data_IF_681378461024
#
_entry.id   IF_681378461024
#
_cell.length_a   1.000
_cell.length_b   1.000
_cell.length_c   1.000
_cell.angle_alpha   90.00
_cell.angle_beta   90.00
_cell.angle_gamma   90.00
#
_symmetry.space_group_name_H-M   'P 1'
#
loop_
_entity.id
_entity.type
_entity.pdbx_description
1 polymer ?
#
# COMPACT_ATOMS: atom_id res chain seq x y z
N UNK A 1 33.91 -10.68 5.45
CA UNK A 1 32.25 -9.77 4.84
C UNK A 1 31.54 -9.88 5.82
N UNK A 2 31.03 -8.24 5.32
CA UNK A 2 29.83 -8.10 6.51
C UNK A 2 28.71 -9.01 6.98
N UNK A 3 28.03 -9.57 8.26
CA UNK A 3 27.23 -10.64 8.42
C UNK A 3 25.99 -9.47 8.26
N UNK A 4 25.20 -10.95 7.82
CA UNK A 4 23.95 -10.55 6.93
C UNK A 4 23.16 -9.76 7.93
N UNK A 5 22.98 -9.52 9.33
CA UNK A 5 22.39 -8.39 9.54
C UNK A 5 22.80 -6.88 9.52
N UNK A 6 24.44 -6.74 9.16
CA UNK A 6 24.51 -5.68 8.88
C UNK A 6 24.63 -5.18 6.95
N UNK A 7 24.28 -5.94 6.66
CA UNK A 7 23.82 -5.83 4.99
C UNK A 7 22.15 -5.30 5.12
N UNK A 8 21.57 -6.18 5.72
CA UNK A 8 20.24 -5.91 5.56
C UNK A 8 20.01 -4.26 6.19
N UNK A 9 20.57 -4.31 7.45
CA UNK A 9 20.67 -2.88 8.00
C UNK A 9 21.57 -1.36 6.99
N UNK A 10 22.11 -2.39 6.14
CA UNK A 10 22.80 -0.91 5.24
C UNK A 10 21.80 -0.87 3.75
N UNK A 11 21.24 -2.46 3.51
CA UNK A 11 19.81 -1.71 2.18
C UNK A 11 18.77 -1.07 3.04
N UNK A 12 18.27 -1.47 4.18
CA UNK A 12 16.91 -0.31 4.52
C UNK A 12 17.86 1.05 5.15
N UNK A 13 18.53 1.68 5.48
CA UNK A 13 19.16 2.34 4.97
C UNK A 13 19.06 3.25 3.74
N UNK A 14 19.96 2.48 3.01
CA UNK A 14 19.72 2.61 1.22
C UNK A 14 18.04 3.14 0.69
N UNK A 15 17.51 2.19 1.19
CA UNK A 15 15.66 2.59 1.08
C UNK A 15 15.38 3.83 1.69
N UNK A 16 15.87 3.74 3.00
CA UNK A 16 15.32 5.32 3.65
C UNK A 16 15.77 5.97 3.61
N UNK A 17 16.84 6.37 2.87
CA UNK A 17 17.72 7.63 2.04
C UNK A 17 16.57 8.18 0.73
N UNK A 18 16.11 7.04 0.05
CA UNK A 18 15.37 7.68 -1.15
C UNK A 18 13.73 7.78 -0.72
N UNK A 19 13.79 7.69 0.42
CA UNK A 19 12.48 7.97 1.20
C UNK A 19 12.37 9.48 1.96
N UNK A 20 13.87 10.08 1.33
CA UNK A 20 13.97 11.26 2.35
C UNK A 20 13.23 12.61 1.86
N UNK A 21 12.74 12.92 0.61
CA UNK A 21 12.08 13.82 -0.06
C UNK A 21 10.32 13.55 0.44
N UNK A 22 10.33 12.17 1.19
CA UNK A 22 8.57 12.48 1.14
C UNK A 22 8.39 13.08 2.29
N UNK A 23 9.23 13.67 3.32
CA UNK A 23 9.08 14.51 5.04
C UNK A 23 9.29 15.60 4.39
N UNK A 24 9.08 16.82 4.79
CA UNK A 24 9.00 18.08 5.12
C UNK A 24 9.73 18.35 6.17
N UNK A 25 9.68 17.23 7.19
CA UNK A 25 10.91 17.86 8.57
C UNK A 25 11.76 16.38 8.84
N UNK A 26 12.94 16.74 9.37
CA UNK A 26 14.29 15.67 9.90
C UNK A 26 13.52 14.81 10.94
N UNK A 27 12.42 15.28 11.96
CA UNK A 27 11.99 14.62 12.51
C UNK A 27 10.85 13.73 12.14
N UNK A 28 10.30 13.92 11.27
CA UNK A 28 9.59 12.71 10.58
C UNK A 28 9.88 11.65 9.97
N UNK A 29 11.24 12.15 9.10
CA UNK A 29 12.04 11.45 8.64
C UNK A 29 12.94 10.49 9.03
N UNK A 30 13.54 10.78 10.20
CA UNK A 30 14.16 9.82 11.37
C UNK A 30 12.92 8.88 11.84
N UNK A 31 12.14 9.23 12.57
CA UNK A 31 10.59 8.75 13.09
C UNK A 31 10.43 7.51 12.18
N UNK A 32 10.24 7.91 11.00
CA UNK A 32 10.11 6.74 9.67
C UNK A 32 10.58 5.49 9.75
N UNK A 33 12.10 6.02 9.80
CA UNK A 33 12.53 4.62 9.66
C UNK A 33 13.00 4.08 10.92
N UNK A 34 12.86 4.60 12.11
CA UNK A 34 12.73 4.05 13.51
C UNK A 34 10.89 2.90 13.50
N UNK A 35 10.41 3.84 12.85
CA UNK A 35 9.03 3.07 12.78
C UNK A 35 9.43 1.75 11.69
N UNK A 36 9.96 1.92 10.21
CA UNK A 36 10.38 0.94 9.42
C UNK A 36 10.74 -0.14 10.27
N UNK A 37 11.98 0.17 11.64
CA UNK A 37 12.83 -0.85 11.94
C UNK A 37 12.02 -1.40 13.22
N UNK A 38 10.92 -0.84 13.65
CA UNK A 38 9.83 -1.39 14.17
C UNK A 38 8.74 -2.53 13.56
N UNK A 39 8.76 -2.39 12.77
CA UNK A 39 7.77 -3.33 11.65
C UNK A 39 8.48 -4.31 11.50
N UNK A 40 9.68 -4.58 11.06
CA UNK A 40 11.01 -5.26 11.01
C UNK A 40 11.41 -6.22 11.99
N UNK A 41 11.40 -5.67 13.64
CA UNK A 41 10.82 -6.21 14.89
C UNK A 41 10.79 -7.69 15.10
N UNK A 42 11.18 -7.93 16.29
CA UNK A 42 10.22 -9.11 16.94
C UNK A 42 9.38 -8.58 17.92
N UNK A 43 8.59 -7.19 17.66
CA UNK A 43 7.58 -6.68 18.32
C UNK A 43 6.16 -7.71 17.66
N UNK A 44 5.66 -8.33 18.42
CA UNK A 44 4.66 -9.49 18.30
C UNK A 44 3.42 -8.68 17.73
N UNK A 45 2.72 -7.42 17.83
CA UNK A 45 1.91 -6.64 17.71
C UNK A 45 2.46 -5.15 17.31
N UNK A 46 1.97 -4.99 15.98
CA UNK A 46 2.95 -3.61 15.59
C UNK A 46 1.39 -2.26 15.90
N UNK A 47 1.47 -2.23 17.31
CA UNK A 47 0.76 -0.89 17.26
C UNK A 47 0.81 0.39 17.46
N UNK A 48 0.97 1.57 17.87
CA UNK A 48 1.63 2.48 18.15
C UNK A 48 2.23 2.59 19.65
N UNK A 49 1.42 1.78 20.17
CA UNK A 49 1.89 1.47 21.90
C UNK A 49 3.38 0.45 21.82
N UNK A 50 2.98 -0.60 21.38
CA UNK A 50 4.38 -1.53 21.45
C UNK A 50 5.22 -1.11 20.83
N UNK A 51 5.24 -0.13 19.63
CA UNK A 51 6.11 -0.04 18.90
C UNK A 51 6.96 1.19 19.59
N UNK A 52 6.35 2.25 20.40
CA UNK A 52 6.74 3.21 21.12
C UNK A 52 7.92 2.63 22.12
N UNK A 53 7.46 1.50 22.89
CA UNK A 53 7.86 0.57 23.95
C UNK A 53 9.26 -0.04 23.34
N UNK A 54 9.25 -0.45 21.85
CA UNK A 54 10.36 -1.08 21.78
C UNK A 54 11.38 0.19 21.44
N UNK A 55 10.49 1.16 21.03
CA UNK A 55 11.91 2.45 20.78
C UNK A 55 12.15 3.31 21.96
N UNK A 56 11.88 2.59 22.98
CA UNK A 56 11.82 3.26 24.43
C UNK A 56 11.37 4.58 24.53
N UNK A 57 10.51 4.82 24.49
CA UNK A 57 9.90 5.88 24.40
C UNK A 57 8.31 5.76 25.34
N UNK A 58 8.15 6.86 25.99
CA UNK A 58 7.49 6.89 27.17
C UNK A 58 5.37 6.58 26.76
N UNK A 59 5.77 7.40 25.53
CA UNK A 59 4.10 7.51 25.32
C UNK A 59 4.06 7.33 23.46
N UNK A 60 2.86 7.44 22.60
CA UNK A 60 3.02 6.54 21.53
C UNK A 60 2.95 7.96 20.42
N UNK A 61 2.52 9.02 20.91
CA UNK A 61 2.02 10.30 20.37
C UNK A 61 3.28 10.74 19.30
N UNK A 62 4.22 10.29 19.35
CA UNK A 62 5.30 10.38 18.47
C UNK A 62 4.40 9.66 17.04
N UNK A 63 4.39 8.15 17.12
CA UNK A 63 4.00 7.30 16.24
C UNK A 63 2.84 7.90 15.52
N UNK A 64 1.96 8.07 16.50
CA UNK A 64 0.76 8.77 15.87
C UNK A 64 0.89 9.90 15.41
N UNK A 65 1.64 10.31 15.54
CA UNK A 65 1.99 12.03 14.97
C UNK A 65 2.33 11.74 13.23
N UNK A 66 3.43 10.53 12.99
CA UNK A 66 3.78 9.93 11.94
C UNK A 66 2.92 9.52 11.24
N UNK A 67 1.76 8.73 11.84
CA UNK A 67 0.45 8.28 10.90
C UNK A 67 -0.65 8.93 10.41
N UNK A 68 -0.85 9.82 11.72
CA UNK A 68 -1.66 10.44 11.43
C UNK A 68 -1.81 12.39 10.89
N UNK A 69 -0.70 12.56 11.43
CA UNK A 69 -0.54 14.17 10.86
C UNK A 69 0.53 14.65 10.70
N UNK A 70 1.69 13.89 10.29
CA UNK A 70 2.94 14.42 9.40
C UNK A 70 2.57 14.50 8.17
N UNK A 71 2.61 15.52 7.68
CA UNK A 71 2.10 15.61 5.91
C UNK A 71 3.67 15.05 5.37
N UNK A 72 2.94 13.71 4.37
CA UNK A 72 3.93 13.16 3.49
C UNK A 72 3.39 13.01 2.78
N UNK A 73 3.96 12.68 1.22
CA UNK A 73 2.99 12.40 -0.01
C UNK A 73 3.27 10.70 -0.05
N UNK A 74 1.64 10.11 0.08
CA UNK A 74 1.51 8.90 -0.09
C UNK A 74 2.02 8.17 -1.70
N UNK A 75 1.44 9.15 -2.73
CA UNK A 75 1.64 8.74 -3.87
C UNK A 75 3.29 8.40 -4.63
N UNK A 76 3.94 9.97 -4.25
CA UNK A 76 5.43 10.00 -4.06
C UNK A 76 5.89 8.72 -3.21
N UNK A 77 5.52 8.36 -2.40
CA UNK A 77 6.23 6.69 -1.73
C UNK A 77 5.68 5.59 -2.34
N UNK A 78 4.68 5.61 -2.99
CA UNK A 78 4.32 4.59 -4.07
C UNK A 78 5.41 4.63 -5.02
N UNK A 79 5.76 5.52 -5.57
CA UNK A 79 6.41 6.08 -6.84
C UNK A 79 7.90 5.21 -6.05
N UNK A 80 8.18 5.62 -5.03
CA UNK A 80 9.88 5.31 -4.85
C UNK A 80 9.71 3.93 -4.74
N UNK A 81 8.83 3.60 -4.10
CA UNK A 81 8.90 1.92 -3.84
C UNK A 81 8.68 1.10 -5.34
N UNK A 82 8.13 1.80 -6.22
CA UNK A 82 7.96 0.97 -7.49
C UNK A 82 9.51 0.70 -8.24
N UNK A 83 9.90 2.27 -8.04
CA UNK A 83 11.10 2.49 -9.10
C UNK A 83 11.87 1.68 -8.67
N UNK A 84 12.17 1.41 -7.01
CA UNK A 84 13.17 0.49 -6.32
C UNK A 84 12.92 -0.63 -6.49
N UNK A 85 11.39 -1.34 -6.26
CA UNK A 85 11.28 -2.37 -6.77
C UNK A 85 11.46 -3.13 -8.18
N UNK A 86 11.78 -2.21 -9.03
CA UNK A 86 12.06 -2.32 -10.46
C UNK A 86 13.37 -2.12 -10.50
N UNK A 87 13.97 -1.92 -10.14
CA UNK A 87 15.64 -1.77 -10.23
C UNK A 87 16.36 -3.10 -9.42
N UNK A 88 15.39 -3.44 -8.89
CA UNK A 88 16.07 -5.17 -8.42
C UNK A 88 15.18 -6.26 -8.80
N UNK A 89 13.99 -6.19 -8.96
CA UNK A 89 13.60 -6.93 -9.78
C UNK A 89 13.10 -7.21 -11.13
N UNK A 90 12.95 -6.04 -11.84
CA UNK A 90 12.58 -5.25 -13.30
C UNK A 90 12.90 -6.93 -13.96
N UNK A 91 12.56 -7.10 -14.94
CA UNK A 91 12.46 -8.06 -15.50
C UNK A 91 11.26 -7.93 -17.12
N UNK A 92 12.22 -8.09 -18.00
CA UNK A 92 11.04 -8.58 -19.08
C UNK A 92 10.03 -9.28 -19.31
N UNK A 93 10.27 -10.44 -18.74
CA UNK A 93 9.28 -11.23 -17.90
C UNK A 93 8.66 -11.59 -16.86
N UNK A 94 8.56 -10.11 -16.32
CA UNK A 94 8.05 -10.05 -15.03
C UNK A 94 5.85 -10.21 -14.74
N UNK A 95 5.89 -10.18 -14.09
CA UNK A 95 4.69 -10.19 -13.61
C UNK A 95 3.44 -9.55 -12.78
N UNK A 96 2.55 -8.71 -13.51
CA UNK A 96 2.11 -7.71 -12.35
C UNK A 96 0.53 -8.89 -12.11
N UNK A 97 0.50 -8.57 -10.56
CA UNK A 97 -0.78 -9.31 -9.56
C UNK A 97 -1.33 -8.89 -9.24
N UNK A 98 -2.44 -8.85 -9.31
CA UNK A 98 -3.78 -7.97 -8.80
C UNK A 98 -4.45 -8.84 -7.81
N UNK A 99 -4.66 -8.47 -6.65
CA UNK A 99 -5.41 -8.88 -5.40
C UNK A 99 -6.08 -8.04 -4.71
N UNK A 100 -6.61 -8.03 -3.62
CA UNK A 100 -7.57 -7.59 -2.81
C UNK A 100 -7.39 -8.15 -1.74
N UNK A 101 -7.40 -7.33 -0.21
CA UNK A 101 -7.50 -8.09 0.79
C UNK A 101 -8.39 -7.15 1.73
N UNK A 102 -8.58 -7.93 2.85
CA UNK A 102 -9.64 -7.43 3.49
C UNK A 102 -9.28 -7.34 4.98
N UNK A 103 -9.76 -5.86 5.56
CA UNK A 103 -8.89 -5.61 6.85
C UNK A 103 -10.13 -5.78 7.59
N UNK A 104 -10.19 -6.77 8.58
CA UNK A 104 -11.77 -6.48 9.84
C UNK A 104 -11.59 -5.15 10.56
N UNK A 105 -12.59 -4.49 11.21
CA UNK A 105 -12.43 -3.43 11.48
C UNK A 105 -13.91 -3.20 12.35
N UNK A 106 -13.77 -3.14 13.39
CA UNK A 106 -14.64 -1.91 14.95
C UNK A 106 -15.44 -0.43 14.57
N UNK A 107 -16.47 -0.29 14.71
CA UNK A 107 -17.12 0.90 14.87
C UNK A 107 -17.36 1.12 12.93
N UNK A 108 -17.44 2.52 12.87
CA UNK A 108 -17.63 3.24 11.06
C UNK A 108 -17.15 3.99 10.76
N UNK A 109 -15.91 4.49 11.50
CA UNK A 109 -15.13 5.73 11.19
C UNK A 109 -13.77 5.08 10.58
N UNK A 110 -13.46 4.12 10.08
CA UNK A 110 -12.33 4.06 9.22
C UNK A 110 -12.77 3.98 8.37
N UNK A 111 -11.90 4.72 6.96
CA UNK A 111 -12.14 5.29 5.32
C UNK A 111 -12.76 3.80 4.73
N UNK A 112 -13.70 4.19 4.11
CA UNK A 112 -14.45 2.93 3.32
C UNK A 112 -14.88 1.53 3.93
N UNK A 113 -14.77 1.64 5.16
CA UNK A 113 -15.26 0.66 6.19
C UNK A 113 -16.74 0.19 5.68
N UNK A 114 -17.19 -0.61 5.70
CA UNK A 114 -18.69 -1.18 5.33
C UNK A 114 -18.46 -2.86 6.04
N UNK A 115 -20.08 -3.52 5.82
CA UNK A 115 -20.73 -4.72 6.24
C UNK A 115 -19.95 -5.01 4.30
N UNK A 116 -18.89 -6.15 4.27
CA UNK A 116 -18.95 -6.73 2.59
C UNK A 116 -18.15 -7.92 2.82
N UNK A 117 -17.84 -8.46 1.99
CA UNK A 117 -17.60 -9.81 2.01
C UNK A 117 -15.58 -9.75 2.01
N UNK A 118 -15.18 -9.79 2.91
CA UNK A 118 -14.21 -10.28 3.24
C UNK A 118 -13.26 -11.57 3.02
N UNK A 119 -12.91 -11.73 1.70
CA UNK A 119 -11.72 -12.81 1.24
C UNK A 119 -11.28 -13.67 3.10
N UNK A 120 -10.04 -12.85 3.35
CA UNK A 120 -8.99 -13.14 4.91
C UNK A 120 -10.41 -13.81 6.03
N UNK A 121 -11.68 -13.09 5.84
CA UNK A 121 -12.75 -13.68 6.76
C UNK A 121 -13.56 -14.61 6.44
N UNK A 122 -13.97 -14.56 5.56
CA UNK A 122 -14.36 -15.87 4.59
C UNK A 122 -15.83 -15.80 4.71
N UNK A 123 -16.23 -14.43 4.94
CA UNK A 123 -18.02 -14.10 5.61
C UNK A 123 -17.96 -12.69 5.16
N UNK A 124 -19.22 -12.41 5.33
CA UNK A 124 -19.34 -10.83 5.19
C UNK A 124 -18.99 -10.43 6.77
N UNK A 125 -18.53 -9.14 6.95
CA UNK A 125 -17.69 -8.33 7.95
C UNK A 125 -17.45 -7.29 7.39
N UNK A 126 -17.83 -6.25 8.79
CA UNK A 126 -17.40 -4.68 8.90
C UNK A 126 -15.58 -4.76 8.26
N UNK A 127 -15.22 -4.54 7.24
CA UNK A 127 -14.51 -4.70 6.90
C UNK A 127 -13.59 -3.21 5.87
N UNK A 128 -12.66 -3.10 5.28
CA UNK A 128 -11.74 -1.98 4.70
C UNK A 128 -11.45 -3.01 3.69
N UNK A 129 -11.62 -2.91 2.32
CA UNK A 129 -11.07 -3.59 1.41
C UNK A 129 -9.63 -2.39 0.88
N UNK A 130 -8.02 -3.27 0.47
CA UNK A 130 -7.24 -2.47 0.25
C UNK A 130 -7.16 -3.83 -1.42
N UNK A 131 -6.82 -3.00 -2.53
CA UNK A 131 -6.61 -3.51 -4.14
C UNK A 131 -5.01 -2.90 -4.21
N UNK A 132 -4.43 -4.35 -4.30
CA UNK A 132 -2.81 -4.45 -4.45
C UNK A 132 -2.70 -4.77 -5.61
N UNK A 133 -1.57 -3.96 -6.08
CA UNK A 133 -0.51 -4.54 -7.12
C UNK A 133 0.89 -4.88 -6.99
N UNK A 134 1.07 -6.56 -6.79
CA UNK A 134 1.87 -7.02 -6.73
C UNK A 134 3.11 -7.04 -7.66
N UNK A 135 4.37 -6.77 -8.00
CA UNK A 135 5.25 -6.87 -8.99
C UNK A 135 5.87 -8.47 -8.74
N UNK A 136 6.09 -9.16 -9.58
CA UNK A 136 6.97 -10.30 -9.46
C UNK A 136 8.24 -11.28 -10.73
N UNK A 137 9.10 -10.54 -10.29
CA UNK A 137 10.32 -10.82 -11.00
C UNK A 137 11.72 -11.82 -10.96
N UNK A 138 12.29 -11.93 -11.10
CA UNK A 138 13.29 -12.72 -11.07
C UNK A 138 13.93 -12.75 -9.61
N UNK A 139 13.80 -13.48 -8.77
CA UNK A 139 14.63 -13.51 -7.29
C UNK A 139 13.88 -13.14 -6.60
N UNK A 140 12.23 -12.45 -6.68
CA UNK A 140 11.55 -11.69 -5.54
C UNK A 140 10.38 -11.53 -5.96
N UNK A 141 9.76 -10.96 -5.26
CA UNK A 141 8.35 -9.95 -5.67
C UNK A 141 7.90 -8.81 -4.49
N UNK A 142 7.66 -7.94 -4.83
CA UNK A 142 7.43 -7.05 -3.68
C UNK A 142 5.88 -5.95 -4.32
N UNK A 143 5.23 -5.20 -3.42
CA UNK A 143 4.04 -4.50 -4.16
C UNK A 143 4.42 -3.05 -4.52
N UNK A 144 4.10 -3.03 -5.46
CA UNK A 144 4.39 -1.58 -6.34
C UNK A 144 3.45 -0.27 -6.15
N UNK A 145 1.98 -0.82 -6.14
CA UNK A 145 0.50 0.13 -6.04
C UNK A 145 -0.35 -0.44 -4.85
N UNK A 146 -1.17 0.68 -4.77
CA UNK A 146 -2.14 0.26 -3.58
C UNK A 146 -3.11 1.13 -3.84
N UNK A 147 -4.51 0.80 -3.87
CA UNK A 147 -5.76 2.07 -3.46
C UNK A 147 -6.99 0.93 -2.75
N UNK A 148 -7.67 2.08 -2.41
CA UNK A 148 -8.55 1.94 -0.79
C UNK A 148 -9.90 1.30 -1.98
N UNK A 149 -10.27 0.90 -1.84
CA UNK A 149 -12.13 0.01 -2.27
C UNK A 149 -12.99 1.26 -1.38
N UNK A 150 -13.70 2.16 -2.31
CA UNK A 150 -14.31 3.27 -1.33
C UNK A 150 -15.72 3.13 -1.62
N UNK A 151 -16.50 1.97 -1.08
CA UNK A 151 -17.80 1.51 -1.20
C UNK A 151 -18.97 3.02 -1.97
N UNK A 152 -19.91 2.95 -2.55
CA UNK A 152 -20.65 3.72 -2.81
C UNK A 152 -21.59 4.61 -1.56
N UNK A 153 -21.88 4.04 -0.15
CA UNK A 153 -22.29 4.50 0.58
C UNK A 153 -21.23 5.38 1.01
N UNK A 154 -19.84 5.54 0.88
CA UNK A 154 -18.89 6.06 1.22
C UNK A 154 -19.09 7.83 0.58
N UNK A 155 -19.09 7.66 -0.56
CA UNK A 155 -19.09 8.75 -1.64
C UNK A 155 -20.18 9.46 -1.72
N UNK A 156 -21.72 8.85 -1.31
CA UNK A 156 -22.72 9.51 -1.31
C UNK A 156 -22.65 10.35 0.17
N UNK A 157 -21.83 10.16 1.04
CA UNK A 157 -21.90 10.70 2.17
C UNK A 157 -20.59 11.69 2.61
N UNK A 158 -20.83 12.40 1.92
CA UNK A 158 -19.48 13.59 1.79
C UNK A 158 -18.79 13.93 3.01
N UNK A 159 -19.84 14.59 4.16
CA UNK A 159 -19.03 14.38 5.49
C UNK A 159 -18.70 13.48 6.17
N UNK A 160 -19.31 12.15 5.70
CA UNK A 160 -18.16 10.94 6.44
C UNK A 160 -16.75 10.77 5.76
N UNK A 161 -16.97 11.47 4.38
CA UNK A 161 -15.29 11.09 3.49
C UNK A 161 -14.39 12.23 3.84
N UNK A 162 -14.96 13.62 4.34
CA UNK A 162 -14.27 14.78 4.85
C UNK A 162 -13.67 14.16 6.28
N UNK A 163 -14.37 13.72 7.48
CA UNK A 163 -14.09 13.05 8.59
C UNK A 163 -13.31 12.39 8.39
N UNK A 164 -13.33 11.10 7.39
CA UNK A 164 -12.10 10.50 7.04
C UNK A 164 -10.93 11.10 6.35
N UNK A 165 -10.89 12.41 5.81
CA UNK A 165 -9.32 12.71 5.44
C UNK A 165 -9.70 12.19 4.01
N UNK A 166 -10.75 11.41 3.55
CA UNK A 166 -10.84 11.37 1.89
C UNK A 166 -11.04 12.48 0.86
N UNK A 167 -10.04 13.33 0.00
CA UNK A 167 -10.43 14.45 -0.59
C UNK A 167 -11.51 14.68 -1.70
N UNK A 168 -12.19 15.56 -2.30
CA UNK A 168 -13.41 15.21 -2.86
C UNK A 168 -13.13 14.66 -3.99
N UNK A 169 -12.09 14.72 -4.60
CA UNK A 169 -11.65 14.67 -5.84
C UNK A 169 -12.09 13.10 -6.11
N UNK A 170 -12.02 12.20 -5.06
CA UNK A 170 -11.92 10.72 -5.10
C UNK A 170 -13.66 10.52 -5.01
N UNK A 171 -14.07 9.89 -6.57
CA UNK A 171 -15.29 9.65 -6.49
C UNK A 171 -15.47 7.58 -6.50
N UNK A 172 -16.60 7.42 -6.57
CA UNK A 172 -17.08 5.43 -6.50
C UNK A 172 -16.12 5.11 -7.54
N UNK A 173 -15.23 4.12 -7.66
CA UNK A 173 -14.92 2.98 -8.76
C UNK A 173 -15.12 2.15 -7.79
N UNK A 174 -15.57 0.87 -8.83
CA UNK A 174 -15.49 -0.50 -8.57
C UNK A 174 -13.63 -0.99 -8.59
N UNK A 175 -13.62 -2.22 -8.33
CA UNK A 175 -12.24 -2.68 -8.17
C UNK A 175 -11.58 -3.29 -9.54
N UNK A 176 -12.00 -3.24 -10.78
CA UNK A 176 -11.44 -3.50 -12.12
C UNK A 176 -11.12 -2.55 -11.76
N UNK A 177 -11.94 -1.23 -12.36
CA UNK A 177 -11.22 0.28 -12.91
C UNK A 177 -10.05 1.15 -11.54
N UNK A 178 -10.06 0.32 -10.63
CA UNK A 178 -9.21 0.25 -9.63
C UNK A 178 -7.85 -0.20 -9.83
N UNK A 179 -7.97 -1.86 -10.24
CA UNK A 179 -6.97 -2.38 -10.82
C UNK A 179 -6.30 -1.90 -12.20
N UNK A 180 -7.23 -1.28 -13.38
CA UNK A 180 -6.71 -0.74 -14.19
C UNK A 180 -5.67 0.62 -14.11
N UNK A 181 -6.73 1.61 -13.19
CA UNK A 181 -5.72 2.94 -13.15
C UNK A 181 -4.15 2.34 -12.19
N UNK A 182 -3.63 1.18 -11.25
CA UNK A 182 -3.06 1.24 -11.20
C UNK A 182 -1.94 0.35 -12.09
N UNK A 183 -2.66 -0.67 -13.04
CA UNK A 183 -1.50 -0.79 -13.94
C UNK A 183 -1.38 0.46 -15.20
N UNK A 184 -1.82 1.46 -15.44
CA UNK A 184 -2.11 2.28 -16.40
C UNK A 184 -0.50 3.17 -15.72
N UNK A 185 -0.78 3.49 -14.06
CA UNK A 185 0.42 4.21 -13.77
C UNK A 185 1.87 3.48 -13.50
N UNK A 186 1.70 2.37 -13.81
CA UNK A 186 2.75 0.95 -13.70
C UNK A 186 3.41 0.80 -15.14
N UNK A 187 2.37 1.13 -16.19
CA UNK A 187 3.39 0.92 -17.49
C UNK A 187 4.07 2.69 -18.05
N UNK A 188 2.81 3.81 -17.80
CA UNK A 188 3.37 5.07 -17.78
C UNK A 188 4.89 5.14 -17.32
N UNK A 189 5.00 4.89 -16.02
CA UNK A 189 6.14 4.65 -15.22
C UNK A 189 7.33 3.71 -15.74
N UNK A 190 6.86 3.19 -17.06
CA UNK A 190 7.93 2.42 -18.05
C UNK A 190 8.01 0.79 -16.96
N UNK A 191 7.60 0.47 -15.99
CA UNK A 191 7.74 -0.76 -15.26
C UNK A 191 7.69 -2.31 -16.21
N UNK A 192 8.64 -2.86 -16.60
CA UNK A 192 8.91 -3.79 -17.40
C UNK A 192 7.99 -5.52 -17.51
N UNK A 193 6.91 -5.52 -18.36
CA UNK A 193 6.59 -6.53 -17.27
C UNK A 193 6.16 -7.50 -19.08
N UNK A 194 5.95 -8.74 -18.70
CA UNK A 194 4.86 -9.45 -20.10
C UNK A 194 3.20 -9.95 -19.58
N UNK A 195 3.13 -10.09 -18.08
CA UNK A 195 2.14 -11.03 -17.74
C UNK A 195 1.45 -9.91 -16.54
N UNK A 196 0.08 -10.25 -17.07
CA UNK A 196 -0.81 -9.43 -15.90
C UNK A 196 -1.82 -10.93 -15.26
N UNK A 197 -1.76 -10.95 -13.73
CA UNK A 197 -2.93 -12.69 -13.22
C UNK A 197 -3.34 -11.83 -12.08
N UNK A 198 -4.54 -11.93 -11.94
CA UNK A 198 -5.53 -11.98 -10.73
C UNK A 198 -6.53 -12.99 -10.98
N UNK A 199 -7.49 -12.42 -9.69
CA UNK A 199 -8.03 -13.83 -9.39
C UNK A 199 -9.34 -13.38 -9.93
N UNK A 200 -10.29 -14.42 -9.68
CA UNK A 200 -11.72 -14.50 -10.56
C UNK A 200 -12.66 -13.38 -10.75
N UNK A 201 -12.44 -12.27 -9.57
CA UNK A 201 -13.35 -11.51 -9.13
C UNK A 201 -12.62 -10.39 -10.65
N UNK A 202 -11.78 -9.95 -10.88
CA UNK A 202 -11.23 -9.55 -11.87
C UNK A 202 -11.43 -10.14 -13.83
N UNK A 203 -11.39 -11.79 -13.53
CA UNK A 203 -11.59 -12.43 -14.61
C UNK A 203 -12.37 -12.26 -15.09
N UNK A 204 -13.96 -12.18 -14.57
CA UNK A 204 -15.12 -12.34 -14.75
C UNK A 204 -15.47 -10.59 -15.30
N UNK A 205 -14.53 -9.69 -15.55
CA UNK A 205 -14.79 -8.41 -15.42
C UNK A 205 -14.13 -8.46 -17.65
N UNK A 206 -15.42 -8.32 -18.17
CA UNK A 206 -14.99 -8.55 -19.62
C UNK A 206 -14.41 -7.22 -19.88
N UNK A 207 -14.41 -6.09 -19.37
CA UNK A 207 -13.97 -4.81 -20.05
C UNK A 207 -12.29 -4.59 -19.84
N UNK A 208 -12.22 -5.05 -18.46
CA UNK A 208 -10.29 -4.96 -17.56
C UNK A 208 -9.79 -5.96 -18.61
N UNK A 209 -10.48 -7.27 -19.08
CA UNK A 209 -10.09 -8.63 -20.23
C UNK A 209 -9.73 -7.42 -21.69
N UNK A 210 -10.77 -7.36 -22.43
CA UNK A 210 -10.79 -6.95 -23.87
C UNK A 210 -9.73 -5.38 -23.45
N UNK A 211 -9.26 -4.66 -22.76
CA UNK A 211 -8.42 -3.71 -22.92
C UNK A 211 -7.03 -4.19 -22.44
N UNK A 212 -7.08 -5.05 -21.32
CA UNK A 212 -5.91 -6.10 -21.11
C UNK A 212 -5.34 -6.79 -22.56
N UNK A 213 -5.71 -6.97 -23.24
CA UNK A 213 -5.41 -7.80 -24.40
C UNK A 213 -5.58 -6.58 -25.22
N UNK A 214 -5.69 -5.61 -25.63
CA UNK A 214 -5.76 -4.75 -26.34
C UNK A 214 -4.19 -3.85 -26.79
N UNK A 215 -3.42 -4.23 -25.44
CA UNK A 215 -2.26 -3.44 -24.87
C UNK A 215 -0.92 -4.62 -25.50
N UNK A 216 -1.65 -5.95 -26.33
CA UNK A 216 -0.51 -6.81 -26.66
C UNK A 216 -0.54 -6.79 -28.02
#
# INVERSE_FOLDING_TARGET
MPSPAKIWEQALQALHTRLAPLFHSTGSRQRSLAYLRGLLSDVERKNSWQLAEWMGENTPDGIQYLLERADWDVDMARDILRDYVTEHLGDEQGVLIIDETGFIKKGTHSAGVQRQYSGTAGRVENSQIGVFLCYAGNGGHAFVDRALYLPRQWTDARSRCEAAGIPASVTFATKPPLARQMLERTWDAGVPCRWVTADEVYGRDRRLRVWLESRY
#
